data_IF_934122902253
#
_entry.id   IF_934122902253
#
_cell.length_a   1.000
_cell.length_b   1.000
_cell.length_c   1.000
_cell.angle_alpha   90.00
_cell.angle_beta   90.00
_cell.angle_gamma   90.00
#
_symmetry.space_group_name_H-M   'P 1'
#
loop_
_entity.id
_entity.type
_entity.pdbx_description
1 polymer ?
#
# COMPACT_ATOMS: atom_id res chain seq x y z
N UNK A 1 32.40 8.97 12.26
CA UNK A 1 30.94 9.54 12.20
C UNK A 1 31.29 11.65 11.93
N UNK A 2 31.03 12.19 10.74
CA UNK A 2 31.81 13.32 10.54
C UNK A 2 30.58 14.34 10.81
N UNK A 3 30.59 14.76 12.15
CA UNK A 3 29.43 15.78 11.97
C UNK A 3 28.69 16.79 10.74
N UNK A 4 28.43 17.16 10.49
CA UNK A 4 27.24 17.61 9.17
C UNK A 4 27.02 19.16 9.99
N UNK A 5 27.81 19.79 10.43
CA UNK A 5 27.88 21.08 10.91
C UNK A 5 27.97 22.30 10.76
N UNK A 6 27.20 21.70 9.06
CA UNK A 6 26.70 23.32 8.40
C UNK A 6 25.59 22.99 8.34
N UNK A 7 24.96 23.94 8.72
CA UNK A 7 23.20 23.93 8.96
C UNK A 7 22.78 24.38 7.27
N UNK A 8 23.20 25.30 6.44
CA UNK A 8 23.23 25.19 5.22
C UNK A 8 23.06 24.20 4.45
N UNK A 9 24.23 23.14 4.70
CA UNK A 9 24.34 21.76 3.91
C UNK A 9 23.15 21.10 4.57
N UNK A 10 23.01 20.96 5.78
CA UNK A 10 21.50 20.38 6.73
C UNK A 10 20.22 20.94 5.49
N UNK A 11 20.05 22.22 5.67
CA UNK A 11 18.75 22.72 4.62
C UNK A 11 18.85 22.08 4.17
N UNK A 12 19.80 22.56 2.65
CA UNK A 12 19.63 22.23 1.24
C UNK A 12 19.18 20.85 1.44
N UNK A 13 20.05 19.93 2.36
CA UNK A 13 19.71 18.49 1.91
C UNK A 13 18.45 18.24 2.22
N UNK A 14 17.94 18.78 3.05
CA UNK A 14 16.03 18.68 3.69
C UNK A 14 15.64 18.98 2.39
N UNK A 15 15.52 19.75 2.43
CA UNK A 15 14.93 20.92 0.85
C UNK A 15 14.59 20.24 -0.39
N UNK A 16 16.18 19.12 -0.53
CA UNK A 16 16.17 18.57 -1.73
C UNK A 16 15.57 17.52 -1.39
N UNK A 17 15.65 16.70 -0.23
CA UNK A 17 14.67 15.78 -0.06
C UNK A 17 13.25 15.69 0.27
N UNK A 18 13.04 16.67 0.68
CA UNK A 18 11.35 17.09 0.57
C UNK A 18 10.65 17.09 -1.01
N UNK A 19 11.47 17.89 -1.94
CA UNK A 19 11.44 18.23 -2.84
C UNK A 19 11.55 17.10 -4.08
N UNK A 20 12.09 15.87 -4.27
CA UNK A 20 12.32 14.39 -4.60
C UNK A 20 11.22 13.68 -4.35
N UNK A 21 11.12 13.59 -3.06
CA UNK A 21 9.81 13.06 -2.34
C UNK A 21 8.56 13.60 -2.88
N UNK A 22 8.51 14.88 -2.95
CA UNK A 22 6.80 15.56 -4.00
C UNK A 22 6.88 15.18 -5.06
N UNK A 23 7.96 15.44 -5.74
CA UNK A 23 7.91 14.68 -7.45
C UNK A 23 7.34 13.88 -7.40
N UNK A 24 8.64 12.61 -6.98
CA UNK A 24 8.31 11.38 -7.39
C UNK A 24 6.69 11.08 -6.40
N UNK A 25 6.05 11.60 -5.79
CA UNK A 25 4.86 10.82 -4.99
C UNK A 25 3.50 10.79 -5.74
N UNK A 26 3.74 12.58 -6.34
CA UNK A 26 2.81 13.14 -7.11
C UNK A 26 2.95 12.55 -8.28
N UNK A 27 3.88 13.04 -9.28
CA UNK A 27 3.66 12.24 -10.50
C UNK A 27 4.14 11.11 -10.65
N UNK A 28 5.16 10.43 -10.03
CA UNK A 28 5.24 8.83 -11.00
C UNK A 28 3.81 8.19 -9.64
N UNK A 29 4.05 8.03 -8.23
CA UNK A 29 3.20 7.16 -7.81
C UNK A 29 1.52 7.74 -7.73
N UNK A 30 1.27 9.06 -7.46
CA UNK A 30 0.04 9.47 -8.00
C UNK A 30 -0.86 8.96 -9.57
N UNK A 31 0.07 9.17 -10.07
CA UNK A 31 -0.31 8.51 -11.85
C UNK A 31 -0.43 7.09 -11.97
N UNK A 32 0.54 6.52 -11.44
CA UNK A 32 0.55 4.47 -11.25
C UNK A 32 -0.50 4.32 -10.62
N UNK A 33 -1.00 5.34 -9.64
CA UNK A 33 -2.10 4.38 -9.03
C UNK A 33 -3.30 4.98 -9.80
N UNK A 34 -3.99 6.35 -10.19
CA UNK A 34 -4.86 6.93 -11.39
C UNK A 34 -4.69 5.46 -12.16
N UNK A 35 -3.94 5.07 -12.73
CA UNK A 35 -4.23 4.32 -13.88
C UNK A 35 -4.14 2.66 -13.45
N UNK A 36 -3.84 2.45 -12.19
CA UNK A 36 -4.13 1.14 -11.57
C UNK A 36 -5.42 1.55 -11.85
N UNK A 37 -5.85 2.14 -11.03
CA UNK A 37 -7.32 1.78 -10.37
C UNK A 37 -8.17 1.78 -11.86
N UNK A 38 -8.24 2.85 -12.80
CA UNK A 38 -8.84 2.88 -13.81
C UNK A 38 -9.12 1.28 -14.34
N UNK A 39 -7.51 0.58 -14.56
CA UNK A 39 -7.31 -0.34 -15.19
C UNK A 39 -8.06 -1.72 -14.66
N UNK A 40 -8.18 -1.64 -13.06
CA UNK A 40 -8.70 -2.64 -12.22
C UNK A 40 -9.78 -2.73 -12.45
N UNK A 41 -10.31 -1.56 -12.11
CA UNK A 41 -12.03 -1.14 -12.91
C UNK A 41 -12.27 -1.81 -14.05
N UNK A 42 -11.74 -1.34 -15.21
CA UNK A 42 -11.76 -1.72 -16.29
C UNK A 42 -12.09 -3.39 -16.22
N UNK A 43 -11.02 -4.19 -15.72
CA UNK A 43 -10.69 -5.64 -15.69
C UNK A 43 -11.80 -6.31 -15.04
N UNK A 44 -12.27 -5.59 -14.06
CA UNK A 44 -13.43 -6.24 -13.08
C UNK A 44 -14.82 -6.36 -13.99
N UNK A 45 -15.00 -4.90 -14.76
CA UNK A 45 -15.84 -4.96 -15.87
C UNK A 45 -15.96 -5.81 -17.04
N UNK A 46 -14.91 -5.85 -17.52
CA UNK A 46 -14.85 -6.83 -18.51
C UNK A 46 -14.86 -8.53 -17.96
N UNK A 47 -14.11 -8.76 -16.96
CA UNK A 47 -14.12 -9.98 -16.74
C UNK A 47 -15.69 -10.58 -15.77
N UNK A 48 -16.48 -9.18 -15.64
CA UNK A 48 -17.95 -9.34 -15.19
C UNK A 48 -18.69 -9.71 -16.84
N UNK A 49 -18.70 -9.73 -18.04
CA UNK A 49 -19.16 -9.82 -19.06
C UNK A 49 -18.49 -11.19 -19.67
N UNK A 50 -17.09 -11.28 -19.29
CA UNK A 50 -16.67 -12.88 -19.78
C UNK A 50 -17.08 -14.57 -19.72
N UNK A 51 -17.24 -15.27 -20.94
CA UNK A 51 -18.25 -16.53 -20.73
C UNK A 51 -16.70 -17.41 -20.25
N UNK A 52 -15.81 -17.12 -20.18
CA UNK A 52 -14.51 -17.64 -20.00
C UNK A 52 -15.06 -18.90 -18.69
N UNK A 53 -13.96 -19.50 -18.53
CA UNK A 53 -13.80 -20.28 -17.25
C UNK A 53 -13.87 -19.84 -16.17
N UNK A 54 -14.76 -20.18 -14.90
CA UNK A 54 -15.17 -19.34 -14.01
C UNK A 54 -14.17 -19.18 -12.93
N UNK A 55 -13.47 -19.98 -12.56
CA UNK A 55 -12.20 -20.05 -11.54
C UNK A 55 -11.65 -18.84 -11.36
N UNK A 56 -10.96 -18.90 -13.02
CA UNK A 56 -9.48 -17.96 -13.39
C UNK A 56 -10.08 -16.48 -13.35
N UNK A 57 -11.78 -16.14 -13.79
CA UNK A 57 -12.17 -14.90 -13.46
C UNK A 57 -12.26 -14.19 -12.19
N UNK A 58 -12.82 -15.51 -11.87
CA UNK A 58 -12.75 -15.22 -9.45
C UNK A 58 -11.40 -14.93 -9.10
N UNK A 59 -10.94 -14.95 -9.29
CA UNK A 59 -8.78 -15.17 -8.77
C UNK A 59 -8.60 -14.24 -9.32
N UNK A 60 -8.90 -13.68 -10.91
CA UNK A 60 -8.84 -12.22 -11.63
C UNK A 60 -9.12 -11.10 -11.27
N UNK A 61 -10.57 -11.34 -10.71
CA UNK A 61 -11.59 -10.54 -10.13
C UNK A 61 -11.38 -10.00 -9.30
N UNK A 62 -10.88 -11.08 -8.36
CA UNK A 62 -10.18 -11.16 -6.46
C UNK A 62 -8.54 -10.61 -6.78
N UNK A 63 -7.99 -10.40 -7.91
CA UNK A 63 -6.60 -9.53 -7.73
C UNK A 63 -6.75 -8.01 -8.23
N UNK A 64 -8.06 -8.17 -9.09
CA UNK A 64 -8.29 -6.65 -9.68
C UNK A 64 -8.82 -5.87 -7.69
N UNK A 65 -10.09 -6.72 -7.39
CA UNK A 65 -10.22 -6.03 -6.46
C UNK A 65 -9.22 -5.23 -4.97
N UNK A 66 -8.64 -6.70 -4.53
CA UNK A 66 -7.18 -5.99 -3.79
C UNK A 66 -6.39 -5.16 -4.40
N UNK A 67 -5.88 -5.23 -5.61
CA UNK A 67 -5.11 -4.07 -6.04
C UNK A 67 -6.26 -2.53 -5.85
N UNK A 68 -7.38 -2.26 -6.47
CA UNK A 68 -7.83 -0.91 -6.26
C UNK A 68 -8.18 -0.52 -4.49
N UNK A 69 -8.13 -1.91 -4.33
CA UNK A 69 -7.98 -1.47 -2.43
C UNK A 69 -7.02 -0.90 -1.68
N UNK A 70 -5.84 -1.23 -2.13
CA UNK A 70 -4.38 -0.83 -2.49
C UNK A 70 -4.17 0.23 -2.66
N UNK A 71 -4.13 0.67 -4.05
CA UNK A 71 -4.03 1.94 -4.33
C UNK A 71 -4.62 2.94 -4.19
N UNK A 72 -5.92 2.84 -2.96
CA UNK A 72 -7.02 3.46 -2.79
C UNK A 72 -6.32 4.04 -1.34
N UNK A 73 -5.77 2.99 -0.54
CA UNK A 73 -4.96 3.38 0.48
C UNK A 73 -3.39 4.23 0.20
N UNK A 74 -2.96 3.74 -0.80
CA UNK A 74 -1.52 4.51 -1.12
C UNK A 74 -1.65 5.98 -1.19
N UNK A 75 -2.79 6.12 -2.21
CA UNK A 75 -2.89 7.91 -2.56
C UNK A 75 -3.60 8.50 -0.89
N UNK A 76 -3.78 8.58 0.01
CA UNK A 76 -3.75 9.52 1.34
C UNK A 76 -2.57 9.09 2.17
N UNK A 77 -1.70 8.17 1.99
CA UNK A 77 -0.33 7.72 3.19
C UNK A 77 0.86 7.89 2.53
N UNK A 78 0.42 7.91 0.92
CA UNK A 78 1.72 8.11 0.15
C UNK A 78 1.97 9.54 -1.05
N UNK A 79 0.64 9.41 -1.19
CA UNK A 79 0.76 11.01 -1.82
C UNK A 79 0.60 11.91 -1.40
N UNK A 80 -0.93 12.23 -0.54
CA UNK A 80 -1.21 13.19 0.28
C UNK A 80 -0.14 14.30 0.73
N UNK A 81 0.89 13.46 1.75
CA UNK A 81 1.61 13.95 2.72
C UNK A 81 2.32 14.71 2.48
N UNK A 82 2.85 14.02 1.20
CA UNK A 82 4.32 14.35 0.67
C UNK A 82 3.66 15.83 -0.28
N UNK A 83 2.63 15.89 -0.53
CA UNK A 83 2.12 17.61 -0.82
C UNK A 83 2.13 18.71 0.21
N UNK A 84 2.25 18.49 1.74
CA UNK A 84 1.59 19.84 2.71
C UNK A 84 2.87 20.88 2.11
N UNK A 85 4.06 20.52 1.82
CA UNK A 85 4.64 21.60 1.45
C UNK A 85 4.54 22.44 0.59
N UNK A 86 4.19 21.94 -0.32
CA UNK A 86 4.17 23.13 -2.05
C UNK A 86 2.76 22.89 -1.73
N UNK A 87 1.34 22.45 -2.08
CA UNK A 87 -0.10 22.64 -1.95
C UNK A 87 -0.61 23.06 -0.85
N UNK A 88 -1.28 24.76 -0.70
CA UNK A 88 -1.90 24.84 0.15
C UNK A 88 -3.08 24.39 0.72
N UNK A 89 -3.24 24.19 1.67
CA UNK A 89 -4.72 23.50 2.36
C UNK A 89 -4.24 22.31 2.30
N UNK A 90 -3.18 21.50 2.63
CA UNK A 90 -2.88 20.44 2.97
C UNK A 90 -2.26 20.09 4.18
N UNK A 91 -1.84 21.16 4.59
CA UNK A 91 -1.64 21.34 6.22
C UNK A 91 -2.56 20.73 7.23
N UNK A 92 -3.53 21.34 7.65
CA UNK A 92 -4.25 20.50 8.59
C UNK A 92 -4.59 18.87 8.19
N UNK A 93 -4.47 18.58 6.39
CA UNK A 93 -5.03 17.28 6.57
C UNK A 93 -3.42 16.39 7.26
N UNK A 94 -2.11 16.95 6.57
CA UNK A 94 -0.74 16.44 7.22
C UNK A 94 -0.67 16.67 9.34
N UNK A 95 -1.01 17.32 9.42
CA UNK A 95 -0.97 17.56 10.88
C UNK A 95 -2.00 16.69 11.57
N UNK A 96 -3.46 16.75 11.63
CA UNK A 96 -4.15 16.31 12.08
C UNK A 96 -5.01 15.01 11.69
N UNK A 97 -5.09 14.81 9.83
CA UNK A 97 -5.37 13.34 9.22
C UNK A 97 -4.60 12.26 9.28
N UNK A 98 -3.23 12.39 8.72
CA UNK A 98 -2.12 11.75 8.17
C UNK A 98 -1.72 11.09 9.36
N UNK A 99 -1.50 11.28 11.13
CA UNK A 99 -0.83 10.53 11.93
C UNK A 99 -1.95 9.56 12.22
N UNK A 100 -3.16 9.63 12.63
CA UNK A 100 -4.15 8.87 12.54
C UNK A 100 -4.18 7.79 11.75
N UNK A 101 -3.93 8.29 10.05
CA UNK A 101 -4.02 7.32 8.76
C UNK A 101 -2.40 6.43 8.70
N UNK A 102 -1.26 6.53 9.39
CA UNK A 102 -0.51 6.28 9.82
C UNK A 102 -0.45 4.76 11.01
N UNK A 103 -0.96 5.16 11.78
CA UNK A 103 -1.20 3.99 12.57
C UNK A 103 -2.43 3.07 12.12
N UNK A 104 -3.36 3.46 11.44
CA UNK A 104 -4.64 2.52 10.91
C UNK A 104 -4.44 1.63 9.42
N UNK A 105 -4.22 2.97 8.60
CA UNK A 105 -4.47 2.87 7.06
C UNK A 105 -2.93 2.22 6.69
N UNK A 106 -1.86 3.01 7.27
CA UNK A 106 -0.57 2.40 6.32
C UNK A 106 -0.27 0.58 6.49
N UNK A 107 -0.63 0.27 7.70
CA UNK A 107 -0.47 -1.30 7.90
C UNK A 107 -1.51 -2.04 7.20
N UNK A 108 -2.44 -1.83 6.94
CA UNK A 108 -3.50 -1.70 5.74
C UNK A 108 -3.32 -1.68 4.31
N UNK A 109 -2.37 -0.91 3.73
CA UNK A 109 -1.88 -0.27 2.92
C UNK A 109 -0.62 -1.40 2.96
N UNK A 110 -0.02 -2.16 3.55
CA UNK A 110 0.89 -2.98 3.44
C UNK A 110 0.56 -4.16 3.17
N UNK A 111 -0.67 -4.96 4.25
CA UNK A 111 -1.42 -5.94 3.84
C UNK A 111 -2.38 -6.06 2.44
N UNK A 112 -2.75 -4.97 1.82
CA UNK A 112 -3.05 -4.77 0.43
C UNK A 112 -1.82 -5.41 -0.73
N UNK A 113 -0.74 -4.30 -0.30
CA UNK A 113 0.54 -5.47 -0.68
C UNK A 113 0.48 -6.39 -1.00
N UNK A 114 0.60 -7.10 0.33
CA UNK A 114 0.57 -8.36 0.25
C UNK A 114 -0.03 -9.08 -0.10
N UNK A 115 -0.94 -8.88 -0.25
CA UNK A 115 -2.33 -9.74 -0.82
C UNK A 115 -2.35 -9.60 -2.28
N UNK A 116 -1.93 -8.35 -2.90
CA UNK A 116 -1.72 -8.29 -4.19
C UNK A 116 -0.74 -9.31 -4.59
N UNK A 117 0.45 -9.24 -4.11
CA UNK A 117 1.64 -10.31 -4.58
C UNK A 117 1.24 -11.84 -4.20
N UNK A 118 0.31 -12.24 -3.49
CA UNK A 118 -0.33 -13.60 -3.17
C UNK A 118 -1.39 -13.69 -3.83
N UNK A 119 -2.15 -13.25 -4.26
CA UNK A 119 -3.32 -13.17 -5.21
C UNK A 119 -2.52 -13.70 -6.54
N UNK A 120 -1.26 -12.35 -7.45
CA UNK A 120 -0.88 -13.28 -8.02
C UNK A 120 -0.21 -14.72 -8.41
N UNK A 121 0.53 -15.26 -7.02
CA UNK A 121 0.90 -16.25 -6.90
C UNK A 121 -0.66 -17.32 -7.06
N UNK A 122 -1.15 -17.02 -6.51
CA UNK A 122 -2.62 -18.14 -7.02
C UNK A 122 -3.25 -18.06 -8.27
N UNK A 123 -3.28 -17.18 -9.35
CA UNK A 123 -3.19 -17.15 -10.36
C UNK A 123 -2.40 -17.93 -11.32
N UNK A 124 -1.01 -17.62 -10.46
CA UNK A 124 0.10 -18.50 -11.46
C UNK A 124 -0.10 -20.11 -11.20
N UNK A 125 -0.28 -20.63 -9.40
CA UNK A 125 -0.66 -21.72 -9.19
C UNK A 125 -1.98 -22.29 -10.03
N UNK A 126 -3.17 -22.01 -10.21
CA UNK A 126 -4.11 -21.98 -11.07
C UNK A 126 -3.93 -22.60 -12.37
N UNK A 127 -2.64 -21.56 -13.15
CA UNK A 127 -2.44 -21.81 -14.31
C UNK A 127 -1.77 -22.59 -14.67
N UNK A 128 -0.80 -23.37 -13.87
CA UNK A 128 0.37 -24.12 -13.88
C UNK A 128 -0.65 -25.63 -13.46
N UNK A 129 -1.70 -26.21 -12.77
CA UNK A 129 -2.28 -26.49 -12.34
C UNK A 129 -3.15 -27.07 -13.61
N UNK A 130 -3.62 -26.49 -14.24
CA UNK A 130 -4.62 -26.11 -15.25
C UNK A 130 -3.51 -27.14 -16.70
N UNK A 131 -2.16 -26.55 -16.84
CA UNK A 131 -1.56 -26.74 -18.11
C UNK A 131 -0.51 -28.02 -17.18
N UNK A 132 -0.12 -28.11 -16.63
CA UNK A 132 1.16 -29.07 -16.65
C UNK A 132 0.63 -30.35 -15.55
N UNK A 133 -0.88 -30.07 -14.72
CA UNK A 133 -1.24 -31.40 -14.24
C UNK A 133 -3.03 -31.19 -13.89
N UNK A 134 -3.47 -31.55 -15.36
CA UNK A 134 -5.04 -31.77 -15.47
C UNK A 134 -5.49 -32.18 -14.52
N UNK A 135 -5.54 -33.44 -14.53
CA UNK A 135 -6.31 -34.40 -13.44
C UNK A 135 -5.97 -34.10 -12.06
N UNK A 136 -4.85 -32.98 -11.87
CA UNK A 136 -4.56 -32.82 -9.86
C UNK A 136 -5.71 -32.91 -9.18
N UNK A 137 -5.88 -33.38 -7.99
CA UNK A 137 -6.74 -33.03 -6.86
C UNK A 137 -7.00 -31.88 -6.13
N UNK A 138 -5.60 -31.02 -6.60
CA UNK A 138 -5.41 -29.34 -6.27
C UNK A 138 -5.69 -28.18 -7.10
N UNK A 139 -6.48 -28.72 -8.33
CA UNK A 139 -7.12 -27.78 -9.08
C UNK A 139 -7.80 -27.19 -8.47
N UNK A 140 -7.68 -25.69 -8.45
CA UNK A 140 -8.96 -25.00 -8.08
C UNK A 140 -10.92 -25.15 -8.58
N UNK A 141 -11.78 -25.32 -7.74
CA UNK A 141 -12.75 -25.33 -8.39
C UNK A 141 -13.44 -24.06 -8.22
N UNK A 142 -14.73 -23.56 -9.46
CA UNK A 142 -15.11 -22.24 -9.16
C UNK A 142 -15.79 -21.43 -7.69
N UNK A 143 -16.04 -22.49 -6.76
CA UNK A 143 -16.36 -22.10 -5.70
C UNK A 143 -15.39 -22.02 -4.89
N UNK A 144 -14.07 -22.55 -4.34
CA UNK A 144 -12.58 -22.71 -4.17
C UNK A 144 -11.89 -21.08 -4.52
N UNK A 145 -12.05 -20.90 -5.97
CA UNK A 145 -11.62 -19.84 -6.50
C UNK A 145 -12.34 -18.56 -6.10
N UNK A 146 -13.59 -18.53 -5.69
CA UNK A 146 -14.41 -17.11 -5.06
C UNK A 146 -14.19 -17.18 -3.84
N UNK A 147 -13.44 -18.10 -2.76
CA UNK A 147 -13.03 -17.65 -1.51
C UNK A 147 -11.71 -17.42 -1.30
N UNK A 148 -10.59 -17.80 -2.52
CA UNK A 148 -9.36 -17.12 -2.40
C UNK A 148 -9.00 -15.82 -2.52
N UNK A 149 -9.59 -14.80 -2.51
CA UNK A 149 -9.22 -13.04 -2.25
C UNK A 149 -9.22 -12.71 -1.12
N UNK A 150 -10.40 -13.37 -0.41
CA UNK A 150 -10.89 -13.16 1.26
C UNK A 150 -9.64 -14.26 2.05
N UNK A 151 -9.16 -15.18 1.57
CA UNK A 151 -8.50 -15.83 2.29
C UNK A 151 -7.04 -15.13 2.41
N UNK A 152 -6.71 -14.87 1.13
CA UNK A 152 -5.50 -14.68 0.88
C UNK A 152 -5.48 -12.65 1.71
N UNK A 153 -6.53 -12.05 1.50
CA UNK A 153 -6.72 -10.76 2.33
C UNK A 153 -6.68 -10.68 3.51
N UNK A 154 -7.11 -11.90 4.29
CA UNK A 154 -7.39 -12.05 5.71
C UNK A 154 -5.97 -12.42 6.10
N UNK A 155 -5.32 -13.37 5.48
CA UNK A 155 -3.79 -13.95 5.47
C UNK A 155 -2.47 -12.64 5.67
N UNK A 156 -3.19 -11.88 4.73
CA UNK A 156 -2.38 -10.88 4.47
C UNK A 156 -2.39 -9.82 5.82
N UNK A 157 -3.33 -9.45 6.27
CA UNK A 157 -3.50 -8.29 7.37
C UNK A 157 -3.12 -9.15 8.38
N UNK A 158 -3.31 -10.35 8.41
CA UNK A 158 -2.57 -11.04 9.91
C UNK A 158 -1.35 -11.40 10.26
N UNK A 159 -0.52 -11.89 8.60
CA UNK A 159 0.89 -11.20 8.80
C UNK A 159 1.63 -10.33 8.98
N UNK A 160 0.48 -8.67 8.48
CA UNK A 160 1.43 -7.55 8.77
C UNK A 160 0.62 -6.96 9.83
N UNK A 161 0.18 -7.77 11.09
CA UNK A 161 -0.24 -7.18 12.38
C UNK A 161 0.46 -6.70 13.11
N UNK A 162 2.28 -7.34 13.19
CA UNK A 162 3.36 -6.64 13.97
C UNK A 162 3.72 -5.44 13.77
N UNK A 163 3.15 -5.17 12.37
CA UNK A 163 3.24 -3.35 11.44
C UNK A 163 2.62 -2.50 11.96
N UNK A 164 1.44 -2.60 13.03
CA UNK A 164 0.79 -1.95 13.53
C UNK A 164 1.13 -1.61 15.15
N UNK A 165 2.13 -2.51 15.65
CA UNK A 165 2.98 -2.02 16.49
C UNK A 165 3.78 -1.64 16.38
N UNK A 166 4.61 -2.03 15.49
CA UNK A 166 5.69 -1.12 15.09
C UNK A 166 6.12 0.54 15.21
N UNK A 167 5.04 0.76 14.39
CA UNK A 167 4.81 2.43 14.11
C UNK A 167 4.14 3.03 15.48
N UNK A 168 3.44 2.21 16.47
CA UNK A 168 3.27 3.01 17.55
C UNK A 168 4.51 3.37 17.92
N UNK A 169 5.40 2.15 17.89
CA UNK A 169 6.59 2.57 18.44
C UNK A 169 7.41 3.69 18.57
N UNK A 170 7.86 4.05 17.31
CA UNK A 170 8.06 4.80 15.81
C UNK A 170 7.77 6.52 16.86
N UNK A 171 6.49 6.56 17.07
CA UNK A 171 5.54 7.51 17.51
C UNK A 171 5.83 8.36 19.11
N UNK A 172 6.18 6.84 19.74
CA UNK A 172 6.55 7.16 20.97
C UNK A 172 7.89 7.51 21.69
N UNK A 173 8.44 7.05 20.74
CA UNK A 173 9.96 7.91 20.67
C UNK A 173 10.17 8.38 20.26
N UNK A 174 9.62 8.75 19.11
CA UNK A 174 9.64 10.66 18.41
C UNK A 174 9.07 11.39 19.23
N UNK A 175 8.26 11.20 20.21
CA UNK A 175 7.50 12.33 20.99
C UNK A 175 8.63 12.19 22.06
N UNK A 176 9.25 11.46 22.84
CA UNK A 176 10.11 11.44 23.94
C UNK A 176 11.65 11.91 23.83
N UNK A 177 11.69 12.10 22.21
CA UNK A 177 12.95 12.99 21.88
C UNK A 177 12.57 14.30 21.76
N UNK A 178 11.59 14.64 21.16
CA UNK A 178 10.94 15.68 21.11
C UNK A 178 10.86 16.46 22.80
N UNK A 179 10.66 16.19 23.82
CA UNK A 179 10.23 16.38 24.62
C UNK A 179 11.70 16.46 25.91
N UNK A 180 12.53 15.71 25.29
CA UNK A 180 13.75 15.57 25.94
C UNK A 180 14.66 16.59 25.52
N UNK A 181 14.55 16.91 23.99
CA UNK A 181 15.19 18.40 23.60
C UNK A 181 14.24 19.75 24.66
N UNK A 182 13.73 19.70 24.50
CA UNK A 182 12.75 21.07 25.28
C UNK A 182 13.22 20.94 26.75
N UNK A 183 13.61 19.82 26.92
CA UNK A 183 14.35 20.21 28.72
C UNK A 183 15.40 20.50 28.64
N UNK A 184 16.37 20.85 27.52
CA UNK A 184 17.87 20.91 27.25
C UNK A 184 18.00 22.45 27.01
N UNK A 185 16.84 23.05 26.68
CA UNK A 185 16.84 25.00 26.71
C UNK A 185 16.72 25.64 27.57
N UNK A 186 15.54 25.10 28.89
CA UNK A 186 15.72 25.70 29.68
C UNK A 186 16.81 25.48 30.97
#
# INVERSE_FOLDING_TARGET
MICENNPDLVFFKETEQTLFSYIFSFYCIGTVAVAGIIGNILSIVVLSRDKSEAHLKHLLRGLALVDCVFLIFVLPTSVLPNGYPHIRGLEEYYFFVYPFLLIWLLPLMYAGQTASVWMVVMVTVDRYFAVCRPFSKFRFSAKRAAHVPWVVFLAAVIYNIPRFFERTFDYVNSAQHTFSASCQEE
#
